data_IF_744155559296
#
_entry.id   IF_744155559296
#
_cell.length_a   1.000
_cell.length_b   1.000
_cell.length_c   1.000
_cell.angle_alpha   90.00
_cell.angle_beta   90.00
_cell.angle_gamma   90.00
#
_symmetry.space_group_name_H-M   'P 1'
#
loop_
_entity.id
_entity.type
_entity.pdbx_description
1 polymer ?
#
# COMPACT_ATOMS: atom_id res chain seq x y z
N UNK A 1 -74.64 16.83 -5.46
CA UNK A 1 -73.65 15.85 -4.87
C UNK A 1 -72.30 15.04 -4.65
N UNK A 2 -71.33 15.52 -4.51
CA UNK A 2 -70.07 15.05 -4.82
C UNK A 2 -69.70 14.49 -3.63
N UNK A 3 -69.32 12.74 -4.60
CA UNK A 3 -68.34 12.49 -3.31
C UNK A 3 -66.59 12.84 -2.60
N UNK A 4 -66.57 13.28 -1.42
CA UNK A 4 -66.02 13.68 -1.09
C UNK A 4 -64.84 12.13 -0.50
N UNK A 5 -63.54 11.98 -1.17
CA UNK A 5 -62.39 11.59 -1.57
C UNK A 5 -61.76 11.71 0.24
N UNK A 6 -62.10 10.06 0.63
CA UNK A 6 -61.03 10.27 2.22
C UNK A 6 -59.84 9.98 1.82
N UNK A 7 -59.14 11.10 1.90
CA UNK A 7 -57.11 10.40 1.94
C UNK A 7 -57.22 9.67 3.54
N UNK A 8 -56.53 8.13 2.87
CA UNK A 8 -56.38 7.30 3.76
C UNK A 8 -54.75 8.08 4.32
N UNK A 9 -54.98 7.80 5.71
CA UNK A 9 -53.75 8.29 6.03
C UNK A 9 -52.01 7.55 6.02
N UNK A 10 -51.15 7.86 5.48
CA UNK A 10 -50.14 6.82 5.47
C UNK A 10 -49.59 6.41 6.93
N UNK A 11 -49.67 5.37 7.02
CA UNK A 11 -49.19 4.94 8.16
C UNK A 11 -47.66 4.81 8.43
N UNK A 12 -47.11 5.58 9.53
CA UNK A 12 -46.03 6.22 9.82
C UNK A 12 -45.02 4.93 9.59
N UNK A 13 -43.59 4.74 8.91
CA UNK A 13 -42.95 3.54 8.93
C UNK A 13 -42.39 3.45 10.45
N UNK A 14 -42.21 1.78 11.06
CA UNK A 14 -42.25 1.68 12.00
C UNK A 14 -40.68 2.11 12.69
N UNK A 15 -40.46 3.36 12.55
CA UNK A 15 -39.19 4.09 13.64
C UNK A 15 -38.27 3.02 13.91
N UNK A 16 -38.84 2.05 15.14
CA UNK A 16 -37.92 1.16 15.14
C UNK A 16 -37.67 -0.08 14.72
N UNK A 17 -38.48 -0.28 13.60
CA UNK A 17 -38.01 -1.48 12.41
C UNK A 17 -36.68 -0.59 11.86
N UNK A 18 -36.54 0.75 11.52
CA UNK A 18 -35.60 1.35 10.99
C UNK A 18 -34.16 0.91 11.65
N UNK A 19 -34.41 1.16 12.88
CA UNK A 19 -33.60 1.60 13.63
C UNK A 19 -32.73 0.28 13.84
N UNK A 20 -33.67 -0.59 14.43
CA UNK A 20 -33.37 -2.48 14.26
C UNK A 20 -31.99 -2.80 13.04
N UNK A 21 -32.93 -2.54 11.72
CA UNK A 21 -32.01 -2.50 10.54
C UNK A 21 -30.74 -2.20 10.68
N UNK A 22 -30.82 -0.83 10.81
CA UNK A 22 -29.28 -0.34 10.96
C UNK A 22 -28.18 -0.49 11.71
N UNK A 23 -29.15 -0.57 12.83
CA UNK A 23 -28.05 -1.20 14.07
C UNK A 23 -27.45 -3.00 13.49
N UNK A 24 -27.72 -3.62 13.12
CA UNK A 24 -27.95 -4.86 12.48
C UNK A 24 -26.88 -4.54 11.24
N UNK A 25 -26.65 -3.57 9.99
CA UNK A 25 -26.17 -3.67 9.22
C UNK A 25 -24.57 -2.91 9.56
N UNK A 26 -24.82 -1.75 10.62
CA UNK A 26 -23.61 -1.38 11.01
C UNK A 26 -22.78 -2.43 12.20
N UNK A 27 -23.46 -3.42 12.86
CA UNK A 27 -22.83 -4.27 13.28
C UNK A 27 -22.18 -5.52 12.57
N UNK A 28 -22.70 -5.64 11.60
CA UNK A 28 -22.06 -6.79 10.19
C UNK A 28 -21.16 -5.79 9.68
N UNK A 29 -21.12 -4.71 9.12
CA UNK A 29 -19.82 -4.12 8.54
C UNK A 29 -18.78 -3.85 9.38
N UNK A 30 -19.02 -3.89 10.39
CA UNK A 30 -18.15 -3.77 11.69
C UNK A 30 -17.09 -5.09 11.66
N UNK A 31 -18.41 -5.97 11.78
CA UNK A 31 -17.78 -7.31 12.14
C UNK A 31 -16.77 -7.73 10.77
N UNK A 32 -17.13 -7.94 9.42
CA UNK A 32 -16.75 -7.48 8.30
C UNK A 32 -15.20 -6.93 8.77
N UNK A 33 -15.03 -5.34 8.48
CA UNK A 33 -14.09 -4.79 8.97
C UNK A 33 -13.03 -5.30 10.22
N UNK A 34 -13.63 -6.24 11.08
CA UNK A 34 -12.79 -6.42 12.45
C UNK A 34 -12.10 -7.40 11.85
N UNK A 35 -12.55 -8.76 10.73
CA UNK A 35 -11.95 -9.48 10.86
C UNK A 35 -11.10 -9.21 9.72
N UNK A 36 -11.74 -8.51 8.68
CA UNK A 36 -10.06 -8.28 7.82
C UNK A 36 -9.14 -7.84 8.52
N UNK A 37 -8.95 -6.71 9.56
CA UNK A 37 -8.16 -6.43 10.45
C UNK A 37 -7.07 -7.74 10.82
N UNK A 38 -8.14 -8.64 11.29
CA UNK A 38 -7.07 -9.73 12.21
C UNK A 38 -6.52 -9.85 11.07
N UNK A 39 -7.30 -10.77 9.72
CA UNK A 39 -6.41 -11.44 8.85
C UNK A 39 -4.97 -10.64 7.96
N UNK A 40 -5.18 -8.84 8.27
CA UNK A 40 -4.53 -8.09 7.65
C UNK A 40 -3.32 -8.21 8.34
N UNK A 41 -3.43 -8.01 9.99
CA UNK A 41 -2.20 -8.04 10.99
C UNK A 41 -1.62 -9.66 11.08
N UNK A 42 -2.16 -10.42 10.92
CA UNK A 42 -1.50 -12.00 10.51
C UNK A 42 -0.43 -12.01 9.97
N UNK A 43 1.29 -11.95 10.22
CA UNK A 43 2.28 -11.73 9.19
C UNK A 43 2.17 -12.60 8.30
N UNK A 44 2.51 -12.80 7.13
CA UNK A 44 2.34 -14.03 5.92
C UNK A 44 3.59 -15.00 6.26
N UNK A 45 2.80 -15.87 5.78
CA UNK A 45 4.23 -17.15 6.08
C UNK A 45 5.72 -16.70 5.17
N UNK A 46 6.30 -17.24 6.11
CA UNK A 46 7.96 -17.26 5.58
C UNK A 46 8.02 -17.09 4.74
N UNK A 47 8.35 -16.04 3.68
CA UNK A 47 8.69 -16.41 2.43
C UNK A 47 10.25 -16.69 2.26
N UNK A 48 10.42 -17.29 0.83
CA UNK A 48 11.54 -18.22 0.58
C UNK A 48 12.82 -17.08 0.73
N UNK A 49 13.77 -17.56 1.80
CA UNK A 49 14.76 -16.89 2.20
C UNK A 49 15.83 -16.87 1.15
N UNK A 50 16.05 -17.91 0.52
CA UNK A 50 17.09 -18.19 -0.12
C UNK A 50 17.30 -18.11 -1.50
N UNK A 51 16.12 -17.46 -1.89
CA UNK A 51 15.70 -16.87 -3.22
C UNK A 51 16.46 -15.43 -3.59
N UNK A 52 17.24 -15.53 -5.21
CA UNK A 52 18.48 -14.68 -5.44
C UNK A 52 17.23 -14.12 -6.61
N UNK A 53 17.27 -12.53 -6.30
CA UNK A 53 16.56 -11.77 -7.18
C UNK A 53 17.59 -11.00 -7.91
N UNK A 54 16.76 -10.19 -9.12
CA UNK A 54 17.80 -9.46 -9.97
C UNK A 54 18.28 -8.18 -8.96
N UNK A 55 16.90 -7.54 -8.50
CA UNK A 55 17.08 -6.38 -7.46
C UNK A 55 16.48 -6.37 -5.91
N UNK A 56 16.70 -5.72 -4.85
CA UNK A 56 16.19 -5.15 -4.13
C UNK A 56 16.08 -4.07 -3.72
N UNK A 57 14.60 -3.98 -3.36
CA UNK A 57 13.90 -2.48 -3.12
C UNK A 57 13.58 -2.27 -1.85
N UNK A 58 13.82 -1.40 -1.10
CA UNK A 58 13.88 -0.59 -0.10
C UNK A 58 13.06 0.42 0.33
N UNK A 59 11.97 0.38 0.43
CA UNK A 59 10.66 1.44 0.75
C UNK A 59 11.46 2.03 1.98
N UNK A 60 11.24 3.65 1.63
CA UNK A 60 11.83 4.45 3.14
C UNK A 60 10.68 4.77 4.08
N UNK A 61 11.46 5.40 5.75
CA UNK A 61 10.45 5.34 6.50
C UNK A 61 11.00 4.57 7.82
N UNK A 62 12.41 4.24 7.94
CA UNK A 62 12.50 3.06 9.27
C UNK A 62 14.05 2.55 9.15
N UNK A 63 15.11 2.88 10.21
CA UNK A 63 16.41 2.68 9.46
C UNK A 63 16.83 0.70 9.54
N UNK A 64 16.02 -0.03 10.12
CA UNK A 64 16.10 -1.20 10.15
C UNK A 64 16.01 -2.04 8.45
N UNK A 65 15.14 -0.94 7.96
CA UNK A 65 14.48 -1.45 6.77
C UNK A 65 15.82 -1.49 5.58
N UNK A 66 16.72 -0.03 5.75
CA UNK A 66 17.53 0.06 5.14
C UNK A 66 18.71 -0.69 5.24
N UNK A 67 19.36 -1.40 6.38
CA UNK A 67 19.55 -2.05 7.01
C UNK A 67 19.91 -3.59 6.35
N UNK A 68 18.09 -4.00 6.40
CA UNK A 68 17.92 -5.21 6.18
C UNK A 68 17.99 -5.34 4.68
N UNK A 69 18.12 -4.38 3.61
CA UNK A 69 18.29 -4.11 1.91
C UNK A 69 20.45 -4.37 1.85
N UNK A 70 20.64 -3.35 2.79
CA UNK A 70 22.04 -3.77 2.50
C UNK A 70 22.57 -4.48 2.66
N UNK A 71 22.05 -5.71 4.07
CA UNK A 71 22.78 -7.09 4.40
C UNK A 71 22.41 -7.94 3.78
N UNK A 72 21.20 -7.60 2.63
CA UNK A 72 21.01 -8.55 1.43
C UNK A 72 21.65 -8.46 0.23
N UNK A 73 22.16 -7.18 -0.03
CA UNK A 73 22.83 -7.41 -0.93
C UNK A 73 24.46 -7.64 -0.72
N UNK A 74 24.58 -7.80 0.77
CA UNK A 74 26.18 -8.40 1.11
C UNK A 74 25.64 -9.40 0.69
N UNK A 75 24.97 -10.25 1.23
CA UNK A 75 24.29 -11.96 0.82
C UNK A 75 24.33 -12.19 -0.81
N UNK A 76 24.33 -10.99 -1.45
CA UNK A 76 24.16 -11.45 -2.77
C UNK A 76 22.47 -11.71 -3.15
N UNK A 77 21.76 -11.32 -2.48
CA UNK A 77 20.56 -11.71 -2.47
C UNK A 77 19.79 -10.95 -3.79
N UNK A 78 20.17 -10.04 -4.14
CA UNK A 78 19.90 -9.20 -5.64
C UNK A 78 21.45 -8.81 -5.95
N UNK A 79 21.46 -8.34 -7.09
CA UNK A 79 22.73 -7.54 -7.94
C UNK A 79 22.39 -5.77 -7.15
N UNK A 80 21.70 -5.29 -7.38
CA UNK A 80 21.33 -3.79 -7.25
C UNK A 80 20.07 -3.72 -6.14
N UNK A 81 20.48 -2.37 -5.49
CA UNK A 81 19.36 -2.10 -4.27
C UNK A 81 19.16 -0.80 -4.48
N UNK A 82 17.62 -0.81 -4.62
CA UNK A 82 16.85 0.78 -5.01
C UNK A 82 16.69 1.44 -3.75
N UNK A 83 16.56 2.32 -3.50
CA UNK A 83 15.48 2.55 -2.25
C UNK A 83 14.44 4.12 -2.79
N UNK A 84 13.87 3.59 -2.67
CA UNK A 84 12.22 4.49 -3.29
C UNK A 84 11.92 5.28 -2.24
N UNK A 85 11.82 6.38 -2.98
CA UNK A 85 11.03 7.39 -1.35
C UNK A 85 11.98 8.00 -0.79
N UNK A 86 13.25 8.62 -1.05
CA UNK A 86 13.95 8.77 -0.82
C UNK A 86 14.02 10.31 -0.76
N UNK A 87 13.88 11.37 0.59
CA UNK A 87 13.83 12.70 0.57
C UNK A 87 14.70 13.66 0.05
N UNK A 88 14.46 14.57 -0.86
CA UNK A 88 15.16 15.64 -1.66
C UNK A 88 16.18 16.62 -0.86
N UNK A 89 17.54 16.08 -1.46
CA UNK A 89 18.61 16.54 -0.72
C UNK A 89 18.90 15.60 0.21
N UNK A 90 18.72 14.37 0.59
CA UNK A 90 19.33 13.68 1.16
C UNK A 90 20.60 12.47 0.15
N UNK A 91 21.65 12.64 0.46
CA UNK A 91 22.96 11.52 -0.11
C UNK A 91 22.99 10.67 0.25
N UNK A 92 23.49 9.67 -0.99
CA UNK A 92 23.65 8.21 -0.72
C UNK A 92 24.48 8.04 0.84
N UNK A 93 25.64 8.73 0.88
CA UNK A 93 26.31 8.89 1.87
C UNK A 93 26.26 8.88 2.96
N UNK A 94 25.30 9.59 3.36
CA UNK A 94 24.09 10.03 4.33
C UNK A 94 23.52 8.96 4.81
N UNK A 95 22.69 8.36 3.79
CA UNK A 95 22.05 7.03 3.81
C UNK A 95 22.59 5.89 4.71
N UNK A 96 24.05 5.59 4.03
CA UNK A 96 25.27 4.49 4.56
C UNK A 96 25.98 4.94 5.82
N UNK A 97 25.86 6.33 6.12
CA UNK A 97 26.29 6.21 7.67
C UNK A 97 25.15 5.69 8.25
N UNK A 98 24.27 6.02 8.31
CA UNK A 98 23.00 5.38 9.49
C UNK A 98 22.73 4.19 9.50
N UNK A 99 23.47 3.71 8.03
CA UNK A 99 23.18 1.86 8.27
C UNK A 99 23.96 1.00 8.70
N UNK A 100 24.87 1.94 9.53
CA UNK A 100 26.51 1.20 10.15
C UNK A 100 27.48 0.97 9.25
N UNK A 101 28.11 2.48 8.33
CA UNK A 101 29.21 2.02 7.45
C UNK A 101 29.18 0.95 6.48
N UNK A 102 28.63 0.34 5.54
CA UNK A 102 28.71 -1.06 4.69
C UNK A 102 29.93 -0.27 4.26
N UNK A 103 30.84 -1.53 4.08
CA UNK A 103 32.31 -1.39 2.83
C UNK A 103 31.57 -0.49 1.70
N UNK A 104 32.81 0.09 1.39
CA UNK A 104 32.68 1.25 0.70
C UNK A 104 32.19 0.69 -1.12
N UNK A 105 32.82 -0.76 -1.56
CA UNK A 105 31.89 -0.92 -3.12
C UNK A 105 30.68 -1.24 -3.00
N UNK A 106 29.87 -1.48 -1.32
CA UNK A 106 28.67 -1.49 -1.43
C UNK A 106 28.06 -0.61 -2.46
N UNK A 107 28.12 1.31 -2.18
CA UNK A 107 27.94 2.46 -2.86
C UNK A 107 27.57 2.54 -4.37
N UNK A 108 28.70 1.45 -5.07
CA UNK A 108 28.43 1.12 -6.54
C UNK A 108 27.00 0.74 -7.08
N UNK A 109 26.24 -0.04 -6.19
CA UNK A 109 25.25 -1.05 -6.52
C UNK A 109 24.21 -0.28 -5.97
N UNK A 110 24.15 0.65 -5.35
CA UNK A 110 22.48 1.18 -5.01
C UNK A 110 22.41 2.57 -5.44
N UNK A 111 20.78 2.60 -6.03
CA UNK A 111 20.24 3.67 -6.52
C UNK A 111 19.64 4.77 -5.52
N UNK A 112 19.22 5.36 -5.50
CA UNK A 112 17.88 6.30 -4.58
C UNK A 112 16.91 6.88 -5.68
N UNK A 113 15.39 6.64 -5.38
CA UNK A 113 14.73 7.67 -6.21
C UNK A 113 13.69 8.48 -4.92
N UNK A 114 13.77 9.79 -5.35
CA UNK A 114 13.46 11.03 -5.11
C UNK A 114 12.08 11.54 -5.79
N UNK A 115 11.45 10.65 -6.21
CA UNK A 115 10.20 10.87 -6.89
C UNK A 115 9.01 10.68 -6.18
N UNK A 116 8.77 9.58 -5.51
CA UNK A 116 7.47 8.99 -4.62
C UNK A 116 7.65 9.83 -3.36
N UNK A 117 6.38 10.26 -2.34
CA UNK A 117 5.91 11.19 -1.49
C UNK A 117 5.36 10.03 -0.75
N UNK A 118 4.33 8.70 -1.61
CA UNK A 118 3.72 7.82 -1.09
C UNK A 118 3.80 6.38 -1.88
N UNK A 119 2.86 5.49 -1.49
CA UNK A 119 3.15 4.13 -1.69
C UNK A 119 2.71 3.87 -3.31
N UNK A 120 2.14 4.44 -3.68
CA UNK A 120 1.56 4.21 -4.61
C UNK A 120 3.00 5.03 -6.21
N UNK A 121 3.71 6.29 -5.38
CA UNK A 121 4.67 6.79 -6.14
C UNK A 121 5.78 5.70 -5.92
N UNK A 122 6.00 5.30 -5.00
CA UNK A 122 6.98 3.75 -4.55
C UNK A 122 7.20 3.01 -5.70
N UNK A 123 5.98 2.62 -6.11
CA UNK A 123 5.89 1.87 -6.63
C UNK A 123 6.01 1.87 -8.61
N UNK A 124 5.17 3.56 -8.62
CA UNK A 124 5.73 3.58 -9.98
C UNK A 124 6.71 3.92 -10.39
N UNK A 125 7.51 4.68 -9.95
CA UNK A 125 8.80 4.48 -9.52
C UNK A 125 10.39 3.45 -9.70
N UNK A 126 9.66 2.81 -8.72
CA UNK A 126 10.54 1.38 -8.81
C UNK A 126 10.19 0.58 -10.49
N UNK A 127 8.74 0.76 -10.68
CA UNK A 127 8.52 0.40 -12.07
C UNK A 127 9.09 0.69 -13.03
N UNK A 128 9.29 1.89 -13.25
CA UNK A 128 10.76 2.94 -14.48
C UNK A 128 11.83 2.34 -13.83
N UNK A 129 12.27 2.33 -12.51
CA UNK A 129 13.81 1.75 -12.56
C UNK A 129 14.01 0.50 -13.00
N UNK A 130 13.09 -0.37 -12.39
CA UNK A 130 13.38 -1.90 -13.24
C UNK A 130 13.17 -2.11 -14.84
N UNK A 131 12.29 -1.48 -14.92
CA UNK A 131 11.62 -1.88 -16.93
C UNK A 131 13.53 -0.97 -17.50
N UNK A 132 14.27 0.11 -16.56
CA UNK A 132 15.58 0.76 -17.44
C UNK A 132 16.36 -0.28 -17.38
N UNK A 133 16.49 -1.29 -15.94
CA UNK A 133 17.50 -1.87 -15.95
C UNK A 133 17.43 -3.47 -16.67
N UNK A 134 15.79 -3.19 -17.15
CA UNK A 134 15.64 -4.74 -17.65
C UNK A 134 15.47 -5.50 -16.61
N UNK A 135 15.39 -5.56 -15.21
CA UNK A 135 14.94 -6.41 -14.56
C UNK A 135 13.73 -7.26 -14.43
N UNK A 136 13.96 -8.51 -13.86
CA UNK A 136 12.50 -9.46 -14.23
C UNK A 136 12.06 -9.83 -12.39
N UNK A 137 12.42 -9.80 -11.62
CA UNK A 137 12.45 -9.93 -10.42
C UNK A 137 13.04 -8.88 -9.06
N UNK A 138 12.40 -9.12 -8.69
CA UNK A 138 12.71 -8.42 -7.28
C UNK A 138 12.31 -8.56 -6.26
N UNK A 139 13.36 -8.45 -4.68
CA UNK A 139 12.39 -8.44 -3.87
C UNK A 139 12.41 -6.94 -2.88
N UNK A 140 11.06 -6.86 -2.46
CA UNK A 140 10.70 -5.79 -1.76
C UNK A 140 10.89 -6.08 -0.01
N UNK A 141 11.56 -4.88 0.41
CA UNK A 141 11.74 -4.69 1.84
C UNK A 141 11.10 -3.28 2.18
N UNK A 142 10.16 -3.71 3.25
CA UNK A 142 9.53 -2.90 3.90
C UNK A 142 9.23 -3.32 4.87
N UNK A 143 8.51 -2.87 6.41
CA UNK A 143 7.68 -3.26 7.37
C UNK A 143 6.33 -4.08 7.34
N UNK A 144 6.54 -4.87 7.85
CA UNK A 144 5.32 -5.83 8.02
C UNK A 144 3.79 -5.54 7.63
N UNK A 145 3.72 -4.64 8.39
CA UNK A 145 2.23 -3.99 8.64
C UNK A 145 2.10 -3.09 7.29
N UNK A 146 3.06 -2.40 6.49
CA UNK A 146 3.09 -1.85 5.04
C UNK A 146 3.37 -2.68 4.17
N UNK A 147 3.67 -4.01 4.52
CA UNK A 147 3.72 -5.25 3.09
C UNK A 147 2.35 -5.44 2.67
N UNK A 148 1.51 -5.68 2.89
CA UNK A 148 0.13 -6.07 2.07
C UNK A 148 0.07 -4.63 1.35
N UNK A 149 -0.06 -3.84 1.98
CA UNK A 149 -0.35 -2.46 0.76
C UNK A 149 0.87 -1.94 -0.21
N UNK A 150 2.09 -2.36 -0.03
CA UNK A 150 3.21 -2.21 -0.87
C UNK A 150 2.99 -3.13 -1.97
N UNK A 151 2.68 -4.74 -1.51
CA UNK A 151 2.67 -5.80 -2.63
C UNK A 151 1.80 -5.54 -3.58
N UNK A 152 0.60 -4.74 -3.31
CA UNK A 152 -0.84 -4.29 -4.08
C UNK A 152 -0.79 -3.56 -4.89
N UNK A 153 0.57 -2.33 -4.54
CA UNK A 153 0.48 -1.45 -5.17
C UNK A 153 1.84 -1.64 -6.48
N UNK A 154 2.51 -2.27 -5.98
CA UNK A 154 3.40 -2.89 -6.50
C UNK A 154 2.90 -3.80 -7.93
N UNK A 155 2.21 -5.41 -7.61
CA UNK A 155 1.68 -5.76 -8.35
C UNK A 155 1.04 -5.29 -9.76
N UNK A 156 0.20 -4.25 -8.90
CA UNK A 156 -0.40 -3.41 -10.18
C UNK A 156 0.49 -2.39 -10.95
N UNK A 157 2.00 -1.88 -10.48
CA UNK A 157 2.72 -1.02 -11.31
C UNK A 157 3.49 -1.36 -12.52
N UNK A 158 3.80 -3.14 -11.82
CA UNK A 158 4.52 -4.25 -12.51
C UNK A 158 4.41 -5.60 -12.32
N UNK A 159 2.77 -5.94 -13.20
CA UNK A 159 2.14 -7.65 -12.80
C UNK A 159 3.59 -8.26 -13.70
N UNK A 160 4.23 -8.10 -14.83
CA UNK A 160 5.17 -9.13 -14.99
C UNK A 160 6.24 -9.46 -14.17
N UNK A 161 6.59 -8.66 -13.24
CA UNK A 161 8.23 -8.77 -12.22
C UNK A 161 7.66 -9.59 -11.43
N UNK A 162 8.31 -10.49 -10.73
CA UNK A 162 8.41 -11.31 -9.99
C UNK A 162 8.80 -10.59 -8.52
N UNK A 163 7.52 -10.87 -7.27
CA UNK A 163 7.94 -9.86 -6.09
C UNK A 163 8.06 -10.76 -4.69
N UNK A 164 9.00 -11.05 -4.25
CA UNK A 164 9.98 -11.73 -3.32
C UNK A 164 9.39 -10.35 -2.10
N UNK A 165 8.60 -10.98 -1.26
CA UNK A 165 8.13 -10.10 0.31
C UNK A 165 9.01 -10.54 1.35
N UNK A 166 10.07 -9.25 1.61
CA UNK A 166 10.89 -9.38 2.82
C UNK A 166 10.59 -8.39 3.77
N UNK A 167 9.51 -8.88 4.67
CA UNK A 167 8.66 -8.14 5.86
C UNK A 167 10.36 -7.70 7.08
N UNK A 168 10.10 -6.58 7.24
CA UNK A 168 11.52 -6.40 8.56
C UNK A 168 10.45 -6.24 9.64
N UNK A 169 10.71 -6.53 10.84
CA UNK A 169 9.69 -6.50 12.12
C UNK A 169 10.63 -5.80 12.88
N UNK A 170 10.21 -4.08 13.60
CA UNK A 170 10.84 -3.50 13.87
C UNK A 170 11.03 -3.85 16.10
N UNK A 171 11.91 -3.74 16.63
CA UNK A 171 11.94 -4.39 17.91
C UNK A 171 11.61 -3.93 18.53
N UNK A 172 11.16 -2.30 18.68
CA UNK A 172 10.30 -1.59 19.69
C UNK A 172 9.57 -1.66 19.88
N UNK A 173 8.54 -2.99 19.00
CA UNK A 173 7.01 -3.28 19.17
C UNK A 173 6.80 -4.16 20.61
N UNK A 174 7.82 -4.61 20.95
CA UNK A 174 8.11 -6.20 22.07
C UNK A 174 7.80 -5.46 23.15
N UNK A 175 8.26 -4.49 24.08
CA UNK A 175 8.52 -3.95 25.39
C UNK A 175 8.01 -3.30 26.10
N UNK A 176 6.93 -2.31 25.65
CA UNK A 176 6.19 -1.57 26.32
C UNK A 176 4.97 -1.44 26.01
N UNK A 177 3.98 -1.80 27.03
CA UNK A 177 2.51 -1.46 26.88
C UNK A 177 2.03 0.13 26.65
N UNK A 178 2.80 1.09 26.86
CA UNK A 178 1.98 2.35 26.07
C UNK A 178 2.25 2.14 24.18
N UNK A 179 3.56 1.11 23.86
CA UNK A 179 3.41 0.69 22.93
C UNK A 179 2.90 0.27 22.03
N UNK A 180 1.77 -0.65 22.63
CA UNK A 180 0.47 -1.22 21.93
C UNK A 180 -0.56 -0.68 21.72
N UNK A 181 -0.85 1.02 22.15
CA UNK A 181 -1.51 1.88 21.69
C UNK A 181 -1.32 2.09 20.10
N UNK A 182 -0.13 3.23 20.36
CA UNK A 182 0.75 3.30 19.02
C UNK A 182 0.35 2.73 18.24
N UNK A 183 0.99 1.39 18.20
CA UNK A 183 0.72 -0.02 17.54
C UNK A 183 -0.50 0.04 16.89
N UNK A 184 -1.19 0.04 17.71
CA UNK A 184 -3.05 -0.39 17.61
C UNK A 184 -3.40 0.89 16.34
N UNK A 185 -2.92 1.61 16.54
CA UNK A 185 -3.23 2.79 16.00
C UNK A 185 -2.57 2.88 14.16
N UNK A 186 -1.45 2.35 14.15
CA UNK A 186 -0.50 2.06 12.91
C UNK A 186 -1.25 1.77 12.62
N UNK A 187 -1.65 0.20 12.81
CA UNK A 187 -2.10 -1.37 11.90
C UNK A 187 -3.44 -0.74 11.74
N UNK A 188 -4.10 -0.33 12.68
CA UNK A 188 -5.74 -0.21 11.61
C UNK A 188 -5.73 1.12 10.86
N UNK A 189 -4.45 1.89 10.70
CA UNK A 189 -4.30 3.20 9.76
C UNK A 189 -3.60 2.80 8.36
N UNK A 190 -3.00 1.87 8.68
CA UNK A 190 -1.98 1.07 7.43
C UNK A 190 -3.24 0.04 6.61
N UNK A 191 -4.46 -0.83 7.43
CA UNK A 191 -5.48 -1.41 7.07
C UNK A 191 -6.06 -0.65 6.45
N UNK A 192 -6.31 0.49 7.07
CA UNK A 192 -7.75 1.67 6.53
C UNK A 192 -7.00 1.98 4.90
N UNK A 193 -5.67 2.61 4.92
CA UNK A 193 -4.65 2.60 3.83
C UNK A 193 -4.70 1.89 2.81
N UNK A 194 -5.31 0.25 3.04
CA UNK A 194 -5.24 -0.89 1.93
C UNK A 194 -6.18 -0.99 1.79
N UNK A 195 -7.54 -0.76 2.18
CA UNK A 195 -8.69 -0.71 1.70
C UNK A 195 -8.92 0.41 0.85
N UNK A 196 -8.35 1.14 1.19
CA UNK A 196 -8.71 2.48 0.25
C UNK A 196 -7.93 2.26 -0.86
N UNK A 197 -6.85 1.98 -1.20
CA UNK A 197 -6.08 1.02 -1.95
C UNK A 197 -6.62 0.11 -3.13
N UNK A 198 -7.27 -1.04 -2.60
CA UNK A 198 -8.27 -1.76 -2.97
C UNK A 198 -9.13 -0.87 -3.76
N UNK A 199 -9.82 -0.31 -3.01
CA UNK A 199 -11.58 0.41 -4.14
C UNK A 199 -11.02 1.69 -4.39
N UNK A 200 -9.69 1.95 -4.72
CA UNK A 200 -9.05 3.00 -6.05
C UNK A 200 -9.72 3.00 -7.07
N UNK A 201 -9.08 1.94 -8.06
CA UNK A 201 -9.39 1.49 -9.48
C UNK A 201 -10.94 1.62 -9.52
N UNK A 202 -11.69 1.13 -8.87
CA UNK A 202 -13.13 1.22 -8.94
C UNK A 202 -13.61 2.59 -9.20
N UNK A 203 -13.20 3.72 -7.82
CA UNK A 203 -13.72 4.72 -7.85
C UNK A 203 -13.40 5.57 -8.87
N UNK A 204 -12.43 5.61 -9.24
CA UNK A 204 -11.08 5.85 -10.88
C UNK A 204 -12.21 5.60 -11.79
N UNK A 205 -12.51 4.39 -11.94
CA UNK A 205 -13.41 3.94 -13.29
C UNK A 205 -15.08 4.43 -13.60
N UNK A 206 -15.32 4.99 -11.90
CA UNK A 206 -16.93 4.93 -11.70
C UNK A 206 -17.03 7.10 -12.25
N UNK A 207 -15.27 7.69 -11.96
CA UNK A 207 -15.38 9.14 -12.26
C UNK A 207 -15.39 9.03 -13.53
N UNK A 208 -14.67 8.06 -14.24
CA UNK A 208 -14.75 8.36 -15.86
C UNK A 208 -15.82 8.52 -16.42
N UNK A 209 -16.64 9.49 -16.32
CA UNK A 209 -17.49 9.99 -17.09
C UNK A 209 -16.66 9.93 -18.75
N UNK A 210 -17.93 9.46 -20.09
CA UNK A 210 -16.68 10.10 -21.14
C UNK A 210 -17.27 11.41 -21.37
N UNK A 211 -16.40 12.31 -21.47
CA UNK A 211 -16.60 13.25 -21.97
C UNK A 211 -17.31 13.37 -23.24
N UNK A 212 -18.45 14.00 -23.30
CA UNK A 212 -19.75 13.80 -24.25
C UNK A 212 -18.77 14.17 -25.59
N UNK A 213 -18.61 13.49 -26.94
CA UNK A 213 -17.80 13.61 -27.80
C UNK A 213 -18.62 14.79 -28.56
N UNK A 214 -17.63 15.65 -29.01
CA UNK A 214 -18.26 17.16 -29.97
C UNK A 214 -19.03 16.68 -30.82
N UNK A 215 -20.66 17.37 -30.12
CA UNK A 215 -21.68 17.37 -30.87
C UNK A 215 -21.32 17.65 -32.66
N UNK A 216 -22.39 16.75 -32.87
CA UNK A 216 -22.07 16.89 -34.61
C UNK A 216 -23.40 17.62 -35.42
N UNK A 217 -22.83 19.05 -34.93
CA UNK A 217 -23.52 20.10 -35.35
C UNK A 217 -22.41 21.18 -35.74
N UNK A 218 -22.37 20.98 -37.38
CA UNK A 218 -22.17 22.26 -38.38
C UNK A 218 -21.62 21.19 -39.62
N UNK A 219 -22.85 20.74 -39.89
CA UNK A 219 -22.45 20.04 -41.49
C UNK A 219 -23.45 21.29 -42.06
N UNK A 220 -23.69 22.43 -42.53
CA UNK A 220 -24.61 23.14 -43.58
C UNK A 220 -23.98 23.32 -44.57
N UNK A 221 -24.54 23.44 -45.80
CA UNK A 221 -24.02 23.68 -47.50
C UNK A 221 -23.85 24.51 -47.59
#
# INVERSE_FOLDING_TARGET
>A
MSPHATCKPKTPFPAKLVLVRTAIAGATLFAFWFVGLVWFVTPPAAEDRSAITDAIVVLTGGSLRLQSGIKLLLEGKGRELFVSGVNQGVELNELLRVSGNPPEWVSCCIALGHEADNTLGNARETAQWVQRNGFRSLRLVTAWYHMPRSLLEFDRAMPEIEIIAHPVFPDEVRHHWWAARAIAILLVSEYDKYLGALVRPVLERLRWEPAAGPTSAERTP
#
